data_IF_169746288524
#
_entry.id   IF_169746288524
#
_cell.length_a   1.000
_cell.length_b   1.000
_cell.length_c   1.000
_cell.angle_alpha   90.00
_cell.angle_beta   90.00
_cell.angle_gamma   90.00
#
_symmetry.space_group_name_H-M   'P 1'
#
loop_
_entity.id
_entity.type
_entity.pdbx_description
1 polymer ?
#
# COMPACT_ATOMS: atom_id res chain seq x y z
N UNK A 1 -3.27 -17.22 2.10
CA UNK A 1 -4.66 -17.96 2.81
C UNK A 1 -5.35 -18.24 3.86
N UNK A 2 -4.43 -19.76 3.88
CA UNK A 2 -5.21 -21.06 4.62
C UNK A 2 -4.45 -20.31 6.30
N UNK A 3 -3.43 -19.99 5.98
CA UNK A 3 -2.64 -19.57 7.89
C UNK A 3 -3.53 -17.74 8.29
N UNK A 4 -4.28 -17.58 7.46
CA UNK A 4 -4.81 -16.06 7.49
C UNK A 4 -5.95 -16.79 8.37
N UNK A 5 -6.72 -17.89 7.87
CA UNK A 5 -7.72 -18.09 8.41
C UNK A 5 -7.75 -18.87 9.49
N UNK A 6 -6.52 -19.62 10.18
CA UNK A 6 -6.39 -20.18 11.36
C UNK A 6 -6.27 -18.56 12.84
N UNK A 7 -6.01 -17.47 12.45
CA UNK A 7 -5.88 -16.23 13.72
C UNK A 7 -6.94 -15.93 13.50
N UNK A 8 -7.70 -15.56 14.14
CA UNK A 8 -9.00 -14.47 14.06
C UNK A 8 -8.36 -12.74 13.64
N UNK A 9 -6.98 -12.23 14.24
CA UNK A 9 -6.86 -11.25 13.69
C UNK A 9 -6.34 -11.42 11.84
N UNK A 10 -5.85 -12.07 11.94
CA UNK A 10 -5.45 -12.73 10.14
C UNK A 10 -6.02 -12.81 9.28
N UNK A 11 -7.66 -12.94 9.54
CA UNK A 11 -8.98 -13.06 8.84
C UNK A 11 -8.92 -11.92 8.30
N UNK A 12 -8.54 -10.95 8.90
CA UNK A 12 -8.49 -9.58 8.18
C UNK A 12 -7.84 -9.28 6.77
N UNK A 13 -7.03 -9.84 6.05
CA UNK A 13 -6.56 -9.98 5.04
C UNK A 13 -7.62 -10.61 3.82
N UNK A 14 -8.47 -11.24 4.20
CA UNK A 14 -9.44 -12.01 3.38
C UNK A 14 -10.00 -10.62 2.35
N UNK A 15 -10.80 -10.02 3.69
CA UNK A 15 -11.85 -8.98 3.66
C UNK A 15 -10.91 -7.67 2.47
N UNK A 16 -9.91 -7.29 2.96
CA UNK A 16 -9.15 -6.72 2.67
C UNK A 16 -9.03 -6.90 0.78
N UNK A 17 -8.69 -7.66 0.22
CA UNK A 17 -8.77 -8.24 -0.66
C UNK A 17 -10.04 -7.87 -1.91
N UNK A 18 -10.92 -8.23 -1.02
CA UNK A 18 -12.48 -7.93 -1.42
C UNK A 18 -12.84 -6.62 -1.49
N UNK A 19 -12.36 -5.68 -0.86
CA UNK A 19 -12.63 -4.27 -1.09
C UNK A 19 -12.10 -3.92 -2.14
N UNK A 20 -11.65 -3.97 -3.36
CA UNK A 20 -11.12 -3.28 -4.82
C UNK A 20 -10.91 -4.45 -5.64
N UNK A 21 -11.79 -4.10 -7.07
CA UNK A 21 -11.43 -5.02 -8.13
C UNK A 21 -9.97 -4.58 -8.61
N UNK A 22 -9.43 -3.73 -8.43
CA UNK A 22 -8.01 -3.07 -9.13
C UNK A 22 -7.02 -3.73 -8.03
N UNK A 23 -7.66 -4.47 -7.56
CA UNK A 23 -6.27 -5.76 -6.89
C UNK A 23 -6.28 -7.13 -7.88
N UNK A 24 -7.62 -7.55 -7.69
CA UNK A 24 -7.46 -8.64 -8.57
C UNK A 24 -7.33 -8.76 -10.26
N UNK A 25 -7.28 -7.08 -10.86
CA UNK A 25 -7.09 -7.11 -12.37
C UNK A 25 -5.52 -7.21 -12.06
N UNK A 26 -4.86 -6.22 -11.00
CA UNK A 26 -3.57 -6.15 -10.83
C UNK A 26 -3.01 -7.64 -11.32
N UNK A 27 -3.61 -8.38 -10.22
CA UNK A 27 -2.84 -9.97 -10.07
C UNK A 27 -3.14 -11.48 -11.67
N UNK A 28 -4.21 -10.20 -12.48
CA UNK A 28 -4.79 -11.12 -13.65
C UNK A 28 -3.72 -11.01 -14.66
N UNK A 29 -2.45 -9.70 -14.77
CA UNK A 29 -1.65 -9.57 -15.55
C UNK A 29 -0.74 -9.19 -14.90
N UNK A 30 0.41 -9.71 -14.77
CA UNK A 30 1.51 -9.88 -14.40
C UNK A 30 2.41 -8.52 -13.92
N UNK A 31 2.12 -7.53 -12.91
CA UNK A 31 2.79 -6.47 -13.02
C UNK A 31 3.60 -6.69 -11.83
N UNK A 32 4.77 -5.17 -11.30
CA UNK A 32 5.13 -5.22 -10.31
C UNK A 32 5.00 -5.06 -9.08
N UNK A 33 3.08 -4.15 -9.25
CA UNK A 33 2.51 -3.97 -8.17
C UNK A 33 1.33 -4.74 -7.80
N UNK A 34 1.59 -5.77 -8.29
CA UNK A 34 0.90 -7.10 -7.62
C UNK A 34 1.77 -8.00 -6.60
N UNK A 35 3.31 -7.74 -7.18
CA UNK A 35 4.22 -8.27 -6.41
C UNK A 35 4.13 -7.66 -4.83
N UNK A 36 4.09 -5.92 -5.18
CA UNK A 36 4.25 -5.18 -4.11
C UNK A 36 3.32 -5.39 -3.25
N UNK A 37 2.12 -5.16 -3.68
CA UNK A 37 0.90 -5.25 -2.63
C UNK A 37 0.76 -6.75 -2.05
N UNK A 38 1.48 -7.47 -2.73
CA UNK A 38 1.99 -9.10 -1.68
C UNK A 38 2.32 -8.94 -0.27
N UNK A 39 4.03 -8.43 -0.92
CA UNK A 39 4.86 -8.54 -0.26
C UNK A 39 4.44 -7.33 0.63
N UNK A 40 3.86 -6.20 0.86
CA UNK A 40 2.64 -5.50 1.91
C UNK A 40 1.73 -6.17 2.47
N UNK A 41 0.99 -6.90 1.87
CA UNK A 41 0.03 -7.53 2.60
C UNK A 41 0.48 -8.82 3.71
N UNK A 42 1.93 -9.62 3.30
CA UNK A 42 2.86 -10.55 3.97
C UNK A 42 3.37 -9.16 5.24
N UNK A 43 4.10 -7.77 5.14
CA UNK A 43 4.22 -7.18 6.27
C UNK A 43 2.84 -6.82 7.36
N UNK A 44 2.33 -6.62 7.02
CA UNK A 44 0.62 -6.42 7.49
C UNK A 44 0.13 -7.62 8.33
N UNK A 45 0.62 -9.26 7.53
CA UNK A 45 0.21 -10.21 8.17
C UNK A 45 1.12 -10.62 9.80
N UNK A 46 2.55 -10.24 9.30
CA UNK A 46 3.54 -10.36 10.29
C UNK A 46 3.42 -9.43 11.49
N UNK A 47 2.87 -7.90 11.06
CA UNK A 47 2.54 -7.31 12.54
C UNK A 47 0.67 -7.56 13.00
N UNK A 48 0.08 -8.11 12.33
CA UNK A 48 -1.34 -8.57 12.90
C UNK A 48 -0.99 -9.63 13.46
N UNK A 49 -0.22 -10.41 13.46
CA UNK A 49 -0.58 -12.09 13.53
C UNK A 49 0.32 -12.60 14.69
N UNK A 50 -0.10 -12.42 16.23
CA UNK A 50 0.99 -12.96 17.03
C UNK A 50 1.61 -14.28 16.89
N UNK A 51 1.19 -15.17 15.93
CA UNK A 51 2.24 -16.10 16.00
C UNK A 51 2.89 -16.06 14.61
N UNK A 52 3.18 -14.79 14.17
CA UNK A 52 3.95 -14.63 13.01
C UNK A 52 5.79 -14.79 13.28
N UNK A 53 6.36 -14.81 12.36
CA UNK A 53 7.54 -14.83 11.97
C UNK A 53 8.19 -13.42 13.55
N UNK A 54 7.79 -12.18 12.78
CA UNK A 54 8.25 -10.79 13.23
C UNK A 54 7.70 -11.20 14.98
N UNK A 55 6.51 -11.76 15.38
CA UNK A 55 6.02 -11.03 16.63
C UNK A 55 6.83 -12.23 17.58
N UNK A 56 7.09 -13.68 16.90
CA UNK A 56 7.92 -14.42 17.56
C UNK A 56 9.26 -13.95 18.05
N UNK A 57 10.05 -13.36 16.79
CA UNK A 57 11.01 -12.91 17.23
C UNK A 57 11.21 -12.13 17.99
N UNK A 58 10.11 -11.04 18.23
CA UNK A 58 10.39 -9.85 19.11
C UNK A 58 9.78 -10.37 20.77
N UNK A 59 9.20 -11.25 20.45
CA UNK A 59 8.55 -12.03 22.09
C UNK A 59 8.91 -12.93 22.60
N UNK A 60 9.58 -13.58 21.68
CA UNK A 60 10.93 -14.93 22.36
C UNK A 60 12.43 -14.33 23.01
N UNK A 61 13.00 -15.44 23.37
CA UNK A 61 14.48 -15.25 24.10
C UNK A 61 14.99 -15.18 23.20
N UNK A 62 16.78 -14.85 23.28
CA UNK A 62 16.99 -14.82 21.76
C UNK A 62 17.90 -16.59 21.90
N UNK A 63 17.39 -17.30 20.56
CA UNK A 63 17.73 -18.65 19.96
C UNK A 63 17.89 -18.75 18.85
N UNK A 64 18.83 -20.02 18.31
CA UNK A 64 18.80 -20.08 16.78
C UNK A 64 17.44 -19.74 15.90
N UNK A 65 16.44 -20.75 16.30
CA UNK A 65 14.75 -20.39 16.01
C UNK A 65 14.47 -18.79 15.59
N UNK A 66 14.69 -18.25 16.82
CA UNK A 66 13.98 -16.71 16.93
C UNK A 66 15.55 -15.81 15.88
N UNK A 67 16.29 -16.49 16.15
CA UNK A 67 17.31 -16.02 14.96
C UNK A 67 16.94 -15.94 13.56
N UNK A 68 16.36 -16.92 12.91
CA UNK A 68 16.10 -17.38 11.86
C UNK A 68 14.82 -16.72 11.46
N UNK A 69 14.34 -16.25 12.62
CA UNK A 69 12.61 -15.79 12.17
C UNK A 69 12.99 -14.26 12.28
N UNK A 70 14.01 -13.40 13.16
CA UNK A 70 14.50 -12.42 12.24
C UNK A 70 14.99 -12.09 11.22
N UNK A 71 15.85 -13.07 11.10
CA UNK A 71 16.19 -12.76 9.38
C UNK A 71 15.15 -13.04 8.31
N UNK A 72 13.96 -14.21 8.01
CA UNK A 72 13.22 -14.40 6.90
C UNK A 72 12.41 -12.63 7.46
N UNK A 73 12.07 -12.30 8.32
CA UNK A 73 11.23 -10.93 8.42
C UNK A 73 12.18 -9.79 7.91
N UNK A 74 13.74 -9.32 8.11
CA UNK A 74 14.38 -8.45 7.64
C UNK A 74 14.37 -8.84 5.96
N UNK A 75 14.66 -10.11 5.35
CA UNK A 75 14.66 -10.49 4.06
C UNK A 75 13.14 -10.19 3.40
N UNK A 76 11.94 -10.59 4.10
CA UNK A 76 10.71 -9.78 3.67
C UNK A 76 11.02 -7.75 3.63
N UNK A 77 10.93 -7.81 4.79
CA UNK A 77 11.33 -6.17 4.67
C UNK A 77 12.30 -4.96 3.42
N UNK A 78 13.24 -6.17 3.06
CA UNK A 78 14.44 -5.61 2.41
C UNK A 78 13.87 -5.90 1.19
N UNK A 79 12.94 -6.78 0.74
CA UNK A 79 12.28 -7.23 -0.59
C UNK A 79 11.23 -5.99 -0.70
N UNK A 80 10.27 -5.46 0.27
CA UNK A 80 10.15 -4.34 -0.06
C UNK A 80 10.64 -3.01 -0.05
N UNK A 81 11.49 -3.14 0.34
CA UNK A 81 12.40 -1.48 0.29
C UNK A 81 12.77 -1.61 -1.42
N UNK A 82 13.11 -2.88 -1.95
CA UNK A 82 13.40 -3.42 -3.19
C UNK A 82 12.05 -2.75 -4.51
N UNK A 83 10.76 -2.82 -4.05
CA UNK A 83 9.83 -2.80 -4.58
C UNK A 83 9.71 -1.08 -4.71
N UNK A 84 8.49 -0.59 -5.25
CA UNK A 84 8.04 0.58 -5.56
C UNK A 84 8.08 1.87 -4.71
N UNK A 85 8.54 2.88 -5.06
CA UNK A 85 8.44 3.62 -3.47
C UNK A 85 6.87 4.31 -3.23
N UNK A 86 5.71 4.09 -4.09
CA UNK A 86 4.78 4.37 -3.62
C UNK A 86 4.25 2.91 -2.20
N UNK A 87 4.67 1.65 -2.16
CA UNK A 87 4.50 0.93 -1.33
C UNK A 87 5.53 1.10 0.30
N UNK A 88 6.14 2.06 -0.59
CA UNK A 88 7.08 2.15 1.35
C UNK A 88 6.39 2.80 2.41
N UNK A 89 5.18 3.33 2.41
CA UNK A 89 4.16 3.77 3.47
C UNK A 89 4.11 2.59 4.24
N UNK A 90 3.83 1.30 3.51
CA UNK A 90 3.42 0.16 4.57
C UNK A 90 4.89 -0.31 5.43
N UNK A 91 6.14 0.08 4.83
CA UNK A 91 7.52 0.14 5.82
C UNK A 91 7.07 1.26 7.33
N UNK A 92 6.91 2.12 6.60
CA UNK A 92 6.52 3.74 7.43
C UNK A 92 5.61 2.91 8.31
N UNK A 93 4.41 2.37 8.24
CA UNK A 93 3.35 1.64 8.87
C UNK A 93 3.97 0.58 10.21
N UNK A 94 4.73 -0.43 9.35
CA UNK A 94 5.51 -1.50 10.61
C UNK A 94 6.14 -0.52 11.25
N UNK A 95 7.14 0.77 10.72
CA UNK A 95 7.97 1.24 12.05
C UNK A 95 7.21 1.94 12.69
N UNK A 96 6.11 2.58 12.93
CA UNK A 96 5.09 3.28 13.21
C UNK A 96 4.73 2.42 14.65
N UNK A 97 4.06 1.55 14.07
CA UNK A 97 3.61 0.84 14.83
C UNK A 97 4.63 -0.18 16.03
N UNK A 98 5.70 -0.67 15.94
CA UNK A 98 6.77 -1.09 16.38
C UNK A 98 7.70 -0.01 17.53
N UNK A 99 7.73 1.48 17.06
CA UNK A 99 7.68 2.26 17.79
C UNK A 99 6.67 2.73 18.86
N UNK A 100 5.21 2.58 18.65
CA UNK A 100 4.16 2.93 19.14
C UNK A 100 4.38 1.52 20.42
N UNK A 101 4.26 0.38 19.84
CA UNK A 101 4.54 -0.58 20.87
C UNK A 101 5.75 -0.82 21.71
N UNK A 102 7.05 -0.26 21.63
CA UNK A 102 8.06 -0.10 22.50
C UNK A 102 7.70 0.83 23.70
N UNK A 103 6.91 1.96 23.06
CA UNK A 103 6.50 2.81 24.25
C UNK A 103 5.10 2.52 25.03
N UNK A 104 4.67 1.96 24.43
CA UNK A 104 2.87 1.90 25.18
C UNK A 104 2.57 0.43 25.63
N UNK A 105 3.77 0.22 25.54
CA UNK A 105 3.33 -1.82 26.05
C UNK A 105 4.06 -2.25 27.15
N UNK A 106 3.74 -1.95 28.33
CA UNK A 106 4.66 -2.01 29.98
C UNK A 106 4.75 -3.55 29.83
N UNK A 107 4.30 -4.42 29.29
CA UNK A 107 4.45 -6.24 29.28
C UNK A 107 5.88 -6.01 29.01
N UNK A 108 6.78 -5.46 27.95
CA UNK A 108 7.31 -6.22 27.27
C UNK A 108 8.55 -5.64 27.79
N UNK A 109 9.92 -6.19 26.95
CA UNK A 109 11.39 -5.51 28.00
C UNK A 109 11.59 -4.96 26.86
N UNK A 110 11.68 -3.15 27.58
CA UNK A 110 11.99 -2.55 26.21
C UNK A 110 13.37 -2.50 26.02
N UNK A 111 14.16 -2.87 26.59
CA UNK A 111 15.40 -2.92 26.22
C UNK A 111 16.07 -4.28 24.97
N UNK A 112 15.05 -5.05 25.17
CA UNK A 112 15.27 -6.27 24.37
C UNK A 112 14.73 -6.22 23.17
N UNK A 113 13.56 -5.55 23.37
CA UNK A 113 12.52 -5.50 22.51
C UNK A 113 12.96 -4.10 21.27
N UNK A 114 13.55 -3.44 21.96
CA UNK A 114 14.75 -2.51 21.07
C UNK A 114 16.17 -2.89 20.55
N UNK A 115 16.18 -3.61 20.78
CA UNK A 115 17.78 -4.60 20.56
C UNK A 115 17.54 -4.79 19.43
N UNK A 116 16.45 -5.75 19.31
CA UNK A 116 16.08 -6.68 18.33
C UNK A 116 15.53 -6.03 17.22
N UNK A 117 14.41 -5.06 17.25
CA UNK A 117 13.91 -3.90 16.37
C UNK A 117 15.52 -3.38 15.42
N UNK A 118 16.19 -2.89 15.92
CA UNK A 118 17.46 -2.42 15.86
C UNK A 118 18.11 -3.19 14.72
N UNK A 119 18.22 -4.71 15.59
CA UNK A 119 18.60 -5.78 14.61
C UNK A 119 18.10 -6.23 13.14
N UNK A 120 17.03 -5.90 13.50
CA UNK A 120 16.06 -6.31 12.23
C UNK A 120 16.39 -5.31 11.21
N UNK A 121 16.36 -3.62 11.69
CA UNK A 121 16.24 -2.70 10.75
C UNK A 121 17.86 -2.84 9.77
N UNK A 122 19.20 -3.40 11.19
CA UNK A 122 20.68 -2.83 10.21
C UNK A 122 20.42 -4.64 8.94
N UNK A 123 20.11 -5.69 9.55
CA UNK A 123 19.47 -6.77 8.51
C UNK A 123 19.46 -6.48 7.34
N UNK A 124 17.86 -5.57 7.50
CA UNK A 124 17.19 -5.42 6.21
C UNK A 124 17.80 -4.67 5.33
N UNK A 125 18.87 -3.08 5.97
CA UNK A 125 19.66 -2.69 5.65
C UNK A 125 20.80 -3.73 4.76
N UNK A 126 21.61 -4.26 5.58
CA UNK A 126 22.70 -5.11 4.78
C UNK A 126 22.15 -5.64 3.89
N UNK A 127 20.91 -6.64 3.80
CA UNK A 127 20.43 -7.30 2.88
C UNK A 127 19.92 -6.47 1.26
N UNK A 128 19.66 -5.33 1.76
CA UNK A 128 19.15 -4.26 0.60
C UNK A 128 20.95 -3.58 0.50
N UNK A 129 21.86 -3.77 0.70
CA UNK A 129 23.04 -3.58 0.44
C UNK A 129 23.78 -4.52 -0.21
N UNK A 130 23.38 -5.15 -0.12
CA UNK A 130 23.83 -6.69 -1.07
C UNK A 130 23.80 -6.01 -2.48
N UNK A 131 21.80 -5.86 -2.56
CA UNK A 131 21.53 -5.60 -3.73
C UNK A 131 22.02 -4.38 -4.78
N UNK A 132 22.35 -3.26 -3.70
CA UNK A 132 22.98 -2.38 -4.11
C UNK A 132 24.92 -2.24 -4.83
N UNK A 133 24.69 -3.08 -3.64
CA UNK A 133 26.58 -3.61 -4.39
C UNK A 133 26.49 -4.83 -5.20
N UNK A 134 25.75 -5.17 -6.18
CA UNK A 134 25.98 -6.19 -7.66
C UNK A 134 25.33 -5.03 -8.18
N UNK A 135 24.58 -3.91 -7.90
CA UNK A 135 23.99 -3.34 -9.01
C UNK A 135 25.83 -2.30 -9.39
N UNK A 136 26.11 -1.54 -8.21
CA UNK A 136 27.57 -1.47 -8.02
C UNK A 136 28.70 -1.62 -8.78
N UNK A 137 28.84 -3.00 -8.61
CA UNK A 137 29.63 -3.94 -9.02
C UNK A 137 29.52 -3.89 -10.84
N UNK A 138 27.86 -4.36 -11.26
CA UNK A 138 28.23 -4.29 -12.74
C UNK A 138 27.51 -2.86 -13.68
N UNK A 139 27.20 -1.44 -12.63
CA UNK A 139 27.39 -0.43 -13.26
C UNK A 139 28.11 0.37 -12.92
N UNK A 140 29.38 0.49 -11.82
CA UNK A 140 30.14 1.26 -11.55
C UNK A 140 28.70 2.33 -10.52
N UNK A 141 29.21 3.53 -10.34
CA UNK A 141 28.99 4.65 -10.07
C UNK A 141 27.89 5.08 -11.46
N UNK A 142 27.85 4.82 -12.23
CA UNK A 142 27.02 5.34 -13.21
C UNK A 142 25.76 4.97 -14.06
N UNK A 143 25.35 4.19 -13.32
CA UNK A 143 23.82 3.55 -13.24
C UNK A 143 23.08 4.39 -14.26
N UNK A 144 22.87 5.64 -13.02
CA UNK A 144 21.15 6.51 -13.72
C UNK A 144 22.16 7.04 -15.14
N UNK A 145 23.27 7.16 -15.30
CA UNK A 145 23.61 8.37 -16.43
C UNK A 145 23.31 7.34 -17.95
N UNK A 146 23.63 5.76 -17.43
CA UNK A 146 23.30 4.64 -18.31
C UNK A 146 21.65 4.38 -18.65
N UNK A 147 21.13 4.68 -17.80
CA UNK A 147 19.65 4.48 -17.79
C UNK A 147 19.28 5.99 -18.67
N UNK A 148 19.47 7.14 -18.41
CA UNK A 148 19.32 8.04 -18.97
C UNK A 148 19.62 7.70 -20.85
N UNK A 149 20.94 7.48 -20.62
CA UNK A 149 21.80 7.00 -22.14
C UNK A 149 20.70 6.46 -22.84
N UNK A 150 20.26 5.16 -22.26
CA UNK A 150 19.38 4.65 -22.73
C UNK A 150 17.43 4.92 -23.08
N UNK A 151 17.23 5.43 -22.12
CA UNK A 151 15.73 6.48 -22.13
C UNK A 151 16.41 7.47 -23.76
N UNK A 152 17.73 7.93 -24.08
CA UNK A 152 17.36 9.11 -24.91
C UNK A 152 17.76 8.61 -26.38
N UNK A 153 17.97 6.78 -26.12
CA UNK A 153 18.54 6.11 -26.85
C UNK A 153 16.39 5.61 -27.56
N UNK A 154 16.13 4.76 -26.90
CA UNK A 154 15.05 4.20 -27.53
C UNK A 154 13.91 4.67 -27.25
N UNK A 155 13.28 5.77 -26.19
CA UNK A 155 12.12 6.12 -25.96
C UNK A 155 11.71 6.84 -27.48
N UNK A 156 10.44 6.84 -27.21
CA UNK A 156 9.71 7.62 -28.41
C UNK A 156 10.50 8.81 -28.12
N UNK A 157 10.17 9.95 -28.92
CA UNK A 157 10.44 11.71 -29.01
C UNK A 157 10.18 12.04 -27.33
N UNK A 158 8.24 12.08 -27.46
CA UNK A 158 7.88 12.76 -26.25
C UNK A 158 7.99 12.19 -24.92
N UNK A 159 8.94 11.15 -24.71
CA UNK A 159 9.50 10.58 -23.61
C UNK A 159 11.18 10.88 -22.95
N UNK A 160 11.44 11.08 -24.32
CA UNK A 160 12.98 11.45 -24.30
C UNK A 160 13.44 12.47 -22.86
N UNK A 161 14.68 12.17 -22.12
CA UNK A 161 14.90 12.98 -21.59
C UNK A 161 15.20 14.40 -21.72
N UNK A 162 16.43 14.41 -22.76
CA UNK A 162 16.45 15.44 -23.91
C UNK A 162 15.67 16.62 -24.00
N UNK A 163 14.19 15.97 -24.92
CA UNK A 163 12.69 16.38 -25.32
C UNK A 163 12.22 17.67 -24.59
N UNK A 164 12.18 19.19 -24.95
CA UNK A 164 11.45 20.20 -23.75
C UNK A 164 10.18 19.98 -23.36
N UNK A 165 10.06 20.41 -22.19
CA UNK A 165 8.58 20.01 -21.69
C UNK A 165 7.57 20.11 -22.20
N UNK A 166 7.90 21.26 -23.30
CA UNK A 166 6.70 21.67 -23.97
C UNK A 166 6.10 21.03 -25.20
N UNK A 167 7.00 19.74 -25.40
CA UNK A 167 7.12 18.57 -26.37
C UNK A 167 7.07 17.64 -25.97
N UNK A 168 6.95 17.56 -24.50
CA UNK A 168 6.94 16.24 -24.09
C UNK A 168 5.36 15.59 -23.85
N UNK A 169 5.04 14.47 -23.71
CA UNK A 169 3.47 14.09 -23.86
C UNK A 169 2.56 14.64 -22.76
N UNK A 170 1.27 15.24 -22.87
CA UNK A 170 0.49 16.30 -22.64
C UNK A 170 0.46 16.06 -20.83
N UNK A 171 0.48 14.85 -20.30
CA UNK A 171 0.45 14.95 -18.86
C UNK A 171 1.56 14.86 -17.95
N UNK A 172 2.65 14.48 -19.21
CA UNK A 172 3.97 14.61 -18.21
C UNK A 172 4.40 16.22 -17.87
N UNK A 173 5.27 16.22 -16.51
CA UNK A 173 6.28 17.58 -15.79
C UNK A 173 4.51 18.66 -16.06
N UNK A 174 3.59 18.45 -15.25
CA UNK A 174 2.48 19.06 -15.31
C UNK A 174 3.17 20.94 -14.71
N UNK A 175 3.47 20.70 -13.67
CA UNK A 175 4.51 21.36 -12.59
C UNK A 175 5.37 22.60 -13.33
N UNK A 176 6.03 22.03 -14.61
CA UNK A 176 6.97 22.43 -15.14
C UNK A 176 5.93 23.70 -16.53
N UNK A 177 5.11 22.70 -16.77
CA UNK A 177 4.00 23.67 -17.58
C UNK A 177 3.66 24.63 -16.84
N UNK A 178 3.50 25.08 -16.05
CA UNK A 178 3.36 26.18 -15.29
C UNK A 178 1.08 25.56 -14.96
N UNK A 179 1.15 24.26 -14.71
CA UNK A 179 -0.27 23.88 -13.91
C UNK A 179 -0.63 23.78 -12.82
N UNK A 180 -1.05 24.61 -11.75
CA UNK A 180 -1.13 24.65 -10.44
C UNK A 180 -1.67 23.36 -9.86
N UNK A 181 -1.49 23.23 -8.85
CA UNK A 181 -2.14 22.25 -7.87
C UNK A 181 -3.52 22.52 -7.78
N UNK A 182 -4.18 23.21 -7.68
CA UNK A 182 -5.54 23.79 -7.75
C UNK A 182 -6.23 23.05 -9.01
N UNK A 183 -5.60 23.41 -10.03
CA UNK A 183 -6.16 22.74 -11.75
C UNK A 183 -6.11 21.05 -11.87
N UNK A 184 -5.01 20.88 -11.06
CA UNK A 184 -4.95 19.09 -11.12
C UNK A 184 -6.17 18.59 -10.05
N UNK A 185 -6.60 19.32 -9.16
CA UNK A 185 -7.28 18.91 -8.35
C UNK A 185 -8.50 18.71 -8.40
N UNK A 186 -9.25 19.90 -9.00
CA UNK A 186 -10.24 20.65 -9.57
C UNK A 186 -10.78 20.24 -11.02
N UNK A 187 -10.24 20.92 -12.02
CA UNK A 187 -10.37 21.13 -13.03
C UNK A 187 -10.35 19.39 -14.05
N UNK A 188 -8.85 18.89 -13.82
CA UNK A 188 -8.21 17.50 -13.85
C UNK A 188 -9.41 16.81 -13.59
N UNK A 189 -9.24 16.68 -12.24
CA UNK A 189 -10.56 15.97 -11.21
C UNK A 189 -9.61 14.69 -10.70
N UNK A 190 -8.88 14.86 -9.98
CA UNK A 190 -7.64 13.29 -9.66
C UNK A 190 -8.07 12.75 -8.80
N UNK A 191 -8.65 13.54 -7.98
CA UNK A 191 -9.50 12.75 -6.89
C UNK A 191 -10.71 11.78 -7.75
N UNK A 192 -11.67 11.98 -8.02
CA UNK A 192 -12.79 11.11 -8.83
C UNK A 192 -12.27 10.71 -9.78
N UNK A 193 -11.45 11.06 -10.74
CA UNK A 193 -10.29 9.71 -11.21
C UNK A 193 -9.69 8.85 -11.09
N UNK A 194 -9.28 8.82 -10.27
CA UNK A 194 -7.75 7.92 -8.89
C UNK A 194 -9.12 7.18 -7.85
N UNK A 195 -9.99 7.86 -7.43
CA UNK A 195 -11.76 6.96 -6.90
C UNK A 195 -12.15 5.89 -7.79
N UNK A 196 -12.58 6.40 -9.04
CA UNK A 196 -13.53 5.36 -9.93
C UNK A 196 -12.37 4.25 -10.79
N UNK A 197 -10.83 4.69 -10.94
CA UNK A 197 -10.45 3.79 -11.47
C UNK A 197 -9.86 2.97 -9.78
N UNK A 198 -9.76 3.20 -8.91
CA UNK A 198 -9.94 2.24 -7.76
C UNK A 198 -10.81 1.09 -7.68
N UNK A 199 -12.09 2.15 -7.70
CA UNK A 199 -13.42 0.57 -7.44
C UNK A 199 -13.51 0.15 -8.75
N UNK A 200 -12.87 0.25 -10.26
CA UNK A 200 -13.21 -0.70 -10.97
C UNK A 200 -13.47 0.29 -12.51
N UNK A 201 -11.83 0.50 -12.93
CA UNK A 201 -12.24 0.84 -14.05
C UNK A 201 -10.35 -0.08 -14.72
N UNK A 202 -10.56 -0.20 -15.78
CA UNK A 202 -10.14 -1.56 -16.90
C UNK A 202 -9.54 -1.01 -18.24
N UNK A 203 -8.96 -1.65 -19.01
CA UNK A 203 -7.90 -1.31 -20.04
C UNK A 203 -7.92 0.19 -20.31
N UNK A 204 -6.82 0.82 -20.15
CA UNK A 204 -6.36 2.25 -19.74
C UNK A 204 -7.58 3.21 -19.59
N UNK A 205 -8.12 2.79 -18.31
CA UNK A 205 -9.51 3.68 -17.98
C UNK A 205 -10.92 3.67 -19.11
N UNK A 206 -10.52 2.78 -19.59
CA UNK A 206 -11.56 2.98 -21.09
C UNK A 206 -13.14 2.21 -20.70
N UNK A 207 -13.18 1.54 -20.04
CA UNK A 207 -14.09 0.91 -19.45
C UNK A 207 -14.60 1.01 -17.88
N UNK A 208 -15.27 1.56 -17.64
CA UNK A 208 -15.71 1.80 -16.00
C UNK A 208 -17.07 1.37 -15.80
N UNK A 209 -17.42 1.04 -14.55
CA UNK A 209 -18.93 0.74 -13.91
C UNK A 209 -19.69 2.50 -14.24
N UNK A 210 -20.69 1.47 -13.95
CA UNK A 210 -21.69 2.86 -13.94
C UNK A 210 -21.75 3.91 -12.60
N UNK A 211 -22.33 4.64 -13.12
CA UNK A 211 -22.42 6.20 -11.73
C UNK A 211 -22.90 5.49 -10.52
N UNK A 212 -24.04 4.48 -10.77
CA UNK A 212 -25.25 4.07 -9.80
C UNK A 212 -24.11 3.26 -9.00
N UNK A 213 -22.92 2.06 -9.67
CA UNK A 213 -22.21 1.16 -8.94
C UNK A 213 -20.92 2.13 -8.25
N UNK A 214 -20.67 3.16 -8.86
CA UNK A 214 -19.32 4.22 -8.44
C UNK A 214 -19.83 4.86 -7.16
N UNK A 215 -21.09 5.50 -7.24
CA UNK A 215 -21.99 6.02 -5.78
C UNK A 215 -22.29 5.12 -4.71
N UNK A 216 -22.70 3.92 -4.87
CA UNK A 216 -22.79 2.20 -3.87
C UNK A 216 -21.25 2.25 -3.25
N UNK A 217 -20.42 2.65 -3.85
CA UNK A 217 -19.27 1.70 -3.60
C UNK A 217 -18.65 2.81 -3.05
N UNK A 218 -18.58 4.09 -2.99
CA UNK A 218 -18.50 5.75 -2.57
C UNK A 218 -19.06 5.65 -1.30
N UNK A 219 -20.19 5.48 -1.13
CA UNK A 219 -21.51 5.28 0.52
C UNK A 219 -20.39 4.04 0.97
N UNK A 220 -20.51 2.85 0.61
CA UNK A 220 -19.77 1.63 1.37
C UNK A 220 -18.50 2.14 2.21
N UNK A 221 -17.42 2.47 1.40
CA UNK A 221 -16.50 3.07 1.82
C UNK A 221 -16.16 3.76 2.68
N UNK A 222 -17.44 5.04 2.86
CA UNK A 222 -17.33 6.16 3.88
C UNK A 222 -18.25 5.67 5.00
N UNK A 223 -19.32 4.72 4.71
CA UNK A 223 -19.81 3.56 5.76
C UNK A 223 -18.77 2.97 6.29
N UNK A 224 -18.08 2.34 6.36
CA UNK A 224 -16.70 1.60 6.71
C UNK A 224 -15.52 2.30 7.38
N UNK A 225 -15.46 3.53 7.02
CA UNK A 225 -14.54 4.29 7.60
C UNK A 225 -15.25 5.06 8.91
N UNK A 226 -16.93 5.34 8.84
CA UNK A 226 -17.44 5.56 9.54
C UNK A 226 -17.65 5.04 11.01
N UNK A 227 -17.76 3.63 10.48
CA UNK A 227 -17.38 2.52 11.75
C UNK A 227 -16.61 2.61 12.35
N UNK A 228 -15.33 2.61 12.06
CA UNK A 228 -14.03 2.17 12.50
C UNK A 228 -13.64 3.61 13.14
N UNK A 229 -14.10 5.01 12.66
CA UNK A 229 -13.91 6.46 12.85
C UNK A 229 -14.58 6.34 14.69
N UNK A 230 -15.86 6.01 14.41
CA UNK A 230 -16.64 5.65 16.13
C UNK A 230 -16.07 4.66 16.75
N UNK A 231 -16.02 3.54 16.54
CA UNK A 231 -15.15 2.92 17.57
C UNK A 231 -13.75 3.44 18.09
N UNK A 232 -12.98 3.73 17.28
CA UNK A 232 -11.89 4.47 17.83
C UNK A 232 -12.00 5.59 18.34
N UNK A 233 -12.70 6.35 18.20
CA UNK A 233 -12.56 7.68 18.60
C UNK A 233 -13.44 7.35 19.98
N UNK A 234 -14.33 6.58 19.98
CA UNK A 234 -15.18 5.80 21.58
C UNK A 234 -14.04 4.95 22.35
N UNK A 235 -12.96 4.58 21.62
CA UNK A 235 -11.85 4.13 22.79
C UNK A 235 -11.28 4.76 23.90
N UNK A 236 -11.83 3.88 25.05
CA UNK A 236 -10.91 4.60 26.15
C UNK A 236 -9.45 4.13 26.30
N UNK A 237 -9.15 3.63 25.11
CA UNK A 237 -8.11 2.67 25.22
C UNK A 237 -7.05 4.05 24.35
N UNK A 238 -5.53 4.62 25.51
CA UNK A 238 -5.15 5.69 24.54
C UNK A 238 -3.70 5.08 23.36
N UNK A 239 -3.67 4.39 23.44
CA UNK A 239 -3.08 3.64 22.43
C UNK A 239 -3.74 2.99 21.11
N UNK A 240 -4.99 2.59 21.11
CA UNK A 240 -5.57 2.94 19.77
C UNK A 240 -5.97 4.12 18.93
N UNK A 241 -6.13 5.04 19.90
CA UNK A 241 -6.17 6.61 19.17
C UNK A 241 -5.05 6.95 18.62
N UNK A 242 -3.80 6.64 19.32
CA UNK A 242 -2.90 6.88 18.83
C UNK A 242 -2.43 6.21 17.31
N UNK A 243 -2.62 4.83 17.36
CA UNK A 243 -2.39 4.03 15.99
C UNK A 243 -3.40 4.39 15.05
N UNK A 244 -4.79 4.60 15.12
CA UNK A 244 -5.99 5.21 14.81
C UNK A 244 -5.36 6.40 13.90
N UNK A 245 -4.86 7.90 14.34
CA UNK A 245 -4.55 8.95 14.27
C UNK A 245 -3.20 8.47 13.25
N UNK A 246 -2.50 7.50 14.01
CA UNK A 246 -0.85 7.19 12.67
C UNK A 246 -0.98 6.53 11.68
N UNK A 247 -2.39 5.74 11.58
CA UNK A 247 -3.05 5.27 10.25
C UNK A 247 -3.26 6.37 9.20
N UNK A 248 -4.22 7.41 9.84
CA UNK A 248 -5.09 8.46 9.11
C UNK A 248 -3.71 9.26 8.50
N UNK A 249 -2.61 9.57 8.94
CA UNK A 249 -1.89 10.18 8.35
C UNK A 249 -1.21 9.56 7.44
N UNK A 250 -0.43 8.19 7.47
CA UNK A 250 0.01 7.23 6.45
C UNK A 250 -1.00 7.17 5.09
N UNK A 251 -2.44 7.31 5.64
CA UNK A 251 -3.28 7.34 4.19
C UNK A 251 -3.12 8.49 3.36
N UNK A 252 -3.11 9.92 4.32
CA UNK A 252 -3.04 10.81 3.88
C UNK A 252 -2.03 11.22 2.83
N UNK A 253 -0.40 10.82 3.50
CA UNK A 253 0.64 10.43 2.85
C UNK A 253 0.66 9.88 1.35
N UNK A 254 0.20 8.62 1.82
CA UNK A 254 -0.22 7.74 0.96
C UNK A 254 -0.77 8.52 -0.72
N UNK A 255 -1.29 9.17 -0.15
CA UNK A 255 -2.55 10.05 -1.16
C UNK A 255 -1.62 11.40 -1.49
N UNK A 256 -0.98 12.23 -0.93
CA UNK A 256 0.05 13.06 -1.02
C UNK A 256 1.12 12.75 -1.85
N UNK A 257 1.68 11.20 -1.69
CA UNK A 257 2.83 11.03 -2.87
C UNK A 257 2.52 11.20 -4.34
N UNK A 258 0.83 10.07 -4.45
CA UNK A 258 0.26 10.19 -5.62
C UNK A 258 0.14 11.42 -6.44
N UNK A 259 -0.82 12.30 -5.80
CA UNK A 259 -0.44 13.81 -6.25
C UNK A 259 0.74 14.29 -6.48
N UNK A 260 1.71 14.39 -5.32
CA UNK A 260 3.06 14.80 -5.62
C UNK A 260 3.58 14.12 -7.20
N UNK A 261 3.89 12.84 -7.61
CA UNK A 261 3.98 12.28 -8.52
C UNK A 261 3.16 12.66 -9.58
N UNK A 262 1.93 12.81 -9.74
CA UNK A 262 1.09 13.38 -11.13
C UNK A 262 1.17 14.79 -11.09
N UNK A 263 1.64 15.28 -10.41
CA UNK A 263 2.00 16.98 -10.72
C UNK A 263 3.24 17.05 -11.43
N UNK A 264 4.62 16.46 -10.29
CA UNK A 264 5.68 16.52 -10.98
C UNK A 264 6.29 15.40 -11.72
N UNK A 265 5.56 14.49 -12.12
CA UNK A 265 6.29 13.58 -13.05
C UNK A 265 5.31 13.10 -13.79
N UNK A 266 4.21 12.82 -14.19
CA UNK A 266 3.16 12.40 -14.70
C UNK A 266 1.76 11.94 -14.07
N UNK A 267 1.11 12.71 -15.11
CA UNK A 267 -0.35 12.67 -14.55
C UNK A 267 -1.39 11.67 -14.72
N UNK A 268 -0.97 10.54 -13.69
CA UNK A 268 -1.53 8.96 -13.86
C UNK A 268 -2.92 9.04 -12.42
N UNK A 269 -4.13 9.65 -12.87
CA UNK A 269 -5.05 9.29 -11.18
C UNK A 269 -5.31 7.50 -11.56
N UNK A 270 -4.84 7.33 -11.57
CA UNK A 270 -4.66 5.58 -11.45
C UNK A 270 -5.20 4.94 -10.15
N UNK A 271 -6.09 4.18 -9.81
CA UNK A 271 -6.15 3.66 -8.35
C UNK A 271 -5.34 2.84 -8.08
N UNK A 272 -4.77 2.39 -8.90
CA UNK A 272 -3.25 1.56 -8.63
C UNK A 272 -2.20 2.39 -7.77
N UNK A 273 -2.02 3.33 -7.64
CA UNK A 273 -1.28 4.02 -7.12
C UNK A 273 -2.04 4.51 -5.16
N UNK A 274 -3.00 3.79 -5.07
CA UNK A 274 -3.75 4.30 -4.25
C UNK A 274 -3.95 3.10 -3.78
N UNK A 275 -3.71 1.49 -4.17
CA UNK A 275 -3.46 0.27 -3.47
C UNK A 275 -2.78 0.29 -2.20
N UNK A 276 -1.35 1.05 -2.03
CA UNK A 276 -0.33 0.80 -0.56
C UNK A 276 -1.78 1.44 0.33
N UNK A 277 -2.57 2.15 0.39
CA UNK A 277 -3.91 2.94 1.43
C UNK A 277 -4.87 1.86 1.79
N UNK A 278 -4.43 0.47 1.19
CA UNK A 278 -5.42 -1.25 1.52
C UNK A 278 -4.78 -1.58 2.82
N UNK A 279 -3.39 -1.33 3.14
CA UNK A 279 -2.68 -1.44 4.14
C UNK A 279 -2.99 -0.90 5.45
N UNK A 280 -2.41 -0.11 5.90
CA UNK A 280 -3.06 0.94 6.96
C UNK A 280 -4.79 1.37 6.96
N UNK A 281 -5.51 0.86 5.88
CA UNK A 281 -6.86 1.14 6.38
C UNK A 281 -6.97 -0.60 6.71
N UNK A 282 -6.92 -1.44 6.37
CA UNK A 282 -7.06 -2.71 6.99
C UNK A 282 -6.54 -3.27 8.47
N UNK A 283 -5.56 -2.79 8.32
CA UNK A 283 -4.81 -2.02 9.89
C UNK A 283 -5.74 -2.00 10.96
N UNK A 284 -6.61 -0.68 10.50
CA UNK A 284 -7.61 -0.08 11.12
C UNK A 284 -8.50 -1.02 11.63
N UNK A 285 -9.06 -1.82 11.01
CA UNK A 285 -9.99 -2.90 11.64
C UNK A 285 -9.91 -3.80 12.47
N UNK A 286 -8.46 -4.04 12.95
CA UNK A 286 -7.58 -4.74 13.98
C UNK A 286 -7.85 -3.93 15.45
N UNK A 287 -7.90 -2.75 15.08
CA UNK A 287 -7.59 -1.81 16.26
C UNK A 287 -8.88 -1.76 17.66
N UNK A 288 -9.85 -1.91 17.58
CA UNK A 288 -10.44 -2.27 18.10
C UNK A 288 -11.60 -3.45 18.04
N UNK A 289 -11.87 -4.59 18.94
CA UNK A 289 -12.30 -5.70 18.58
C UNK A 289 -13.79 -5.57 18.49
N UNK A 290 -14.64 -4.42 18.86
CA UNK A 290 -16.23 -3.95 18.45
C UNK A 290 -15.81 -4.01 16.96
N UNK A 291 -15.19 -3.40 16.29
CA UNK A 291 -15.29 -3.38 14.58
C UNK A 291 -15.41 -4.90 14.00
N UNK A 292 -14.78 -5.68 14.03
CA UNK A 292 -14.95 -6.78 13.63
C UNK A 292 -16.02 -7.86 14.12
N UNK A 293 -16.34 -7.00 15.40
CA UNK A 293 -17.94 -8.22 15.56
C UNK A 293 -19.03 -6.97 15.19
N UNK A 294 -18.87 -6.15 14.86
CA UNK A 294 -20.01 -5.45 14.27
C UNK A 294 -20.48 -6.06 13.14
N UNK A 295 -22.28 -6.15 13.01
CA UNK A 295 -22.42 -7.17 11.98
C UNK A 295 -23.06 -5.92 11.03
N UNK A 296 -23.11 -4.87 11.10
CA UNK A 296 -23.57 -4.21 9.96
C UNK A 296 -21.95 -3.45 8.74
N UNK A 297 -20.50 -3.66 9.76
CA UNK A 297 -19.43 -3.63 9.05
C UNK A 297 -19.06 -4.75 8.57
N UNK A 298 -19.46 -5.82 9.38
CA UNK A 298 -19.36 -7.34 8.52
C UNK A 298 -20.25 -7.01 6.87
N UNK A 299 -21.45 -7.00 7.00
CA UNK A 299 -22.49 -6.61 5.85
C UNK A 299 -22.14 -6.06 4.94
N UNK A 300 -21.25 -4.69 5.22
CA UNK A 300 -20.58 -4.04 4.19
C UNK A 300 -19.60 -4.43 3.56
N UNK A 301 -18.68 -4.82 4.54
CA UNK A 301 -17.43 -5.63 3.32
C UNK A 301 -18.02 -7.01 2.93
N UNK A 302 -19.13 -7.47 3.13
CA UNK A 302 -19.55 -8.91 2.41
C UNK A 302 -19.94 -8.19 0.70
N UNK A 303 -20.77 -6.96 1.13
CA UNK A 303 -21.50 -6.38 -0.07
C UNK A 303 -20.28 -5.15 -1.13
N UNK A 304 -19.66 -4.97 -0.62
CA UNK A 304 -18.46 -4.40 -1.37
C UNK A 304 -17.63 -5.26 -1.57
N UNK A 305 -17.23 -6.29 -1.28
CA UNK A 305 -16.63 -7.73 -1.77
C UNK A 305 -17.66 -8.26 -2.93
N UNK A 306 -18.95 -8.49 -3.27
CA UNK A 306 -19.94 -8.67 -4.34
C UNK A 306 -19.75 -7.41 -4.83
N UNK A 307 -19.76 -6.22 -5.24
CA UNK A 307 -19.60 -5.47 -5.65
C UNK A 307 -18.66 -4.87 -6.56
N UNK A 308 -17.18 -5.59 -6.11
CA UNK A 308 -16.42 -5.76 -6.30
C UNK A 308 -16.27 -7.00 -7.13
N UNK A 309 -16.49 -7.88 -7.24
CA UNK A 309 -16.81 -9.26 -7.77
C UNK A 309 -17.31 -8.98 -9.36
N UNK A 310 -18.57 -8.12 -8.95
CA UNK A 310 -19.40 -7.71 -10.45
C UNK A 310 -18.65 -7.31 -10.92
N UNK A 311 -17.83 -6.34 -10.47
CA UNK A 311 -17.27 -5.06 -10.98
C UNK A 311 -15.88 -5.99 -11.87
N UNK A 312 -15.38 -6.49 -11.37
CA UNK A 312 -14.35 -7.41 -12.00
C UNK A 312 -14.63 -8.21 -12.97
N UNK A 313 -15.75 -8.87 -13.15
CA UNK A 313 -16.74 -9.76 -13.88
C UNK A 313 -16.94 -9.37 -15.19
N UNK A 314 -18.26 -8.12 -14.80
CA UNK A 314 -19.14 -7.94 -15.60
C UNK A 314 -18.56 -6.52 -16.50
N UNK A 315 -17.97 -5.90 -15.48
CA UNK A 315 -17.10 -4.30 -16.08
C UNK A 315 -15.97 -5.53 -16.96
N UNK A 316 -14.79 -5.81 -16.47
CA UNK A 316 -13.68 -6.02 -16.27
C UNK A 316 -13.32 -6.64 -17.27
N UNK A 317 -13.82 -8.22 -17.25
CA UNK A 317 -13.23 -9.42 -17.95
C UNK A 317 -14.24 -9.52 -19.24
N UNK A 318 -15.33 -9.01 -19.20
CA UNK A 318 -16.40 -9.10 -20.43
C UNK A 318 -16.07 -7.86 -22.10
N UNK A 319 -15.57 -6.78 -21.13
CA UNK A 319 -14.97 -5.45 -22.12
C UNK A 319 -13.32 -5.85 -22.28
N UNK A 320 -12.71 -6.68 -21.54
CA UNK A 320 -11.27 -6.74 -22.43
C UNK A 320 -10.93 -8.07 -22.97
N UNK A 321 -11.77 -9.23 -23.23
CA UNK A 321 -11.92 -10.49 -24.16
C UNK A 321 -12.58 -9.93 -25.36
N UNK A 322 -13.41 -9.04 -25.63
CA UNK A 322 -13.53 -8.58 -26.94
C UNK A 322 -12.76 -7.33 -27.57
#
# INVERSE_FOLDING_TARGET
GLAACRNKKARILLPMLMLTPQAWYLYSYGTSDAWDLFLSILILYQIVNPDSMLNKYLGTSISKKSFLFGLLASLLFALQLMSKPNYFVTLVMAFIILLIRLVSDDKINKKEFFIKCLALLLCTFAIFGIRKGVDLAQYGFNKAQIVQELKEEKADKAFKPSTPVNEKWSTMQLHDRNVSLKTILTEKQFFQKSFVSFIGSYGYLQYMGPAAYINLMLFLYLALYAIIFYYCVKSRNRRVIIEFIAMNAILLLSVGLSVYNSWFVDFQPQGRYLLPMLIPFAYCFTLDKRILKNTAFNAIILITGLMSLYSFIFIGSVNLIK
#
